data_IF_488613495672
#
_entry.id   IF_488613495672
#
_cell.length_a   1.000
_cell.length_b   1.000
_cell.length_c   1.000
_cell.angle_alpha   90.00
_cell.angle_beta   90.00
_cell.angle_gamma   90.00
#
_symmetry.space_group_name_H-M   'P 1'
#
loop_
_entity.id
_entity.type
_entity.pdbx_description
1 polymer ?
#
# COMPACT_ATOMS: atom_id res chain seq x y z
N UNK A 1 12.45 22.23 -24.65
CA UNK A 1 12.61 21.24 -24.21
C UNK A 1 12.73 20.88 -22.25
N UNK A 2 13.15 22.09 -21.68
CA UNK A 2 14.15 21.73 -20.71
C UNK A 2 12.90 22.83 -19.24
N UNK A 3 11.75 23.69 -19.92
CA UNK A 3 11.31 24.15 -18.79
C UNK A 3 9.90 22.83 -18.23
N UNK A 4 9.83 21.72 -19.30
CA UNK A 4 8.71 20.50 -18.70
C UNK A 4 9.26 19.88 -17.86
N UNK A 5 10.33 19.67 -17.47
CA UNK A 5 11.33 18.57 -16.76
C UNK A 5 11.26 18.90 -15.14
N UNK A 6 11.36 20.86 -15.27
CA UNK A 6 11.37 21.45 -13.62
C UNK A 6 9.88 21.89 -13.30
N UNK A 7 8.71 21.87 -13.89
CA UNK A 7 7.57 21.55 -13.68
C UNK A 7 7.38 20.33 -12.97
N UNK A 8 7.33 19.03 -13.49
CA UNK A 8 7.40 17.67 -12.96
C UNK A 8 7.82 17.45 -11.73
N UNK A 9 9.30 17.34 -11.59
CA UNK A 9 9.43 17.58 -10.17
C UNK A 9 9.19 18.59 -9.06
N UNK A 10 8.78 20.03 -9.22
CA UNK A 10 8.11 20.66 -8.55
C UNK A 10 6.80 20.44 -8.21
N UNK A 11 5.90 19.27 -8.61
CA UNK A 11 4.74 19.28 -8.70
C UNK A 11 4.92 17.20 -7.55
N UNK A 12 5.96 16.81 -7.69
CA UNK A 12 6.42 15.66 -7.29
C UNK A 12 6.40 15.80 -5.49
N UNK A 13 7.60 17.10 -5.56
CA UNK A 13 7.17 17.87 -3.93
C UNK A 13 6.19 18.13 -2.91
N UNK A 14 6.04 18.79 -3.98
CA UNK A 14 4.40 19.11 -3.61
C UNK A 14 3.32 18.48 -3.27
N UNK A 15 3.28 17.47 -4.15
CA UNK A 15 2.29 16.07 -3.49
C UNK A 15 2.90 15.33 -2.19
N UNK A 16 4.05 15.37 -2.21
CA UNK A 16 5.09 14.65 -0.93
C UNK A 16 4.78 15.65 0.79
N UNK A 17 5.06 17.01 0.18
CA UNK A 17 4.82 17.74 1.13
C UNK A 17 3.15 17.51 1.77
N UNK A 18 2.25 17.92 0.78
CA UNK A 18 0.87 17.55 0.79
C UNK A 18 0.81 16.47 1.51
N UNK A 19 1.11 15.28 1.63
CA UNK A 19 0.76 14.14 2.26
C UNK A 19 1.71 13.98 3.12
N UNK A 20 2.30 14.33 3.64
CA UNK A 20 3.24 14.49 5.27
C UNK A 20 2.56 15.96 5.62
N UNK A 21 1.69 16.70 5.76
CA UNK A 21 1.28 17.80 6.06
C UNK A 21 -0.05 17.08 6.67
N UNK A 22 -1.21 16.36 5.46
CA UNK A 22 -2.28 15.67 6.18
C UNK A 22 -2.21 14.86 6.87
N UNK A 23 -0.99 14.27 7.15
CA UNK A 23 -0.40 13.22 7.91
C UNK A 23 -0.22 13.63 9.58
N UNK A 24 0.24 14.74 9.83
CA UNK A 24 0.82 15.21 10.80
C UNK A 24 -0.20 15.55 11.50
N UNK A 25 -1.37 16.65 10.46
CA UNK A 25 -2.44 17.19 10.95
C UNK A 25 -3.71 15.91 11.85
N UNK A 26 -3.68 15.11 11.06
CA UNK A 26 -4.36 13.63 11.65
C UNK A 26 -3.83 13.24 12.57
N UNK A 27 -2.66 12.61 13.34
CA UNK A 27 -1.63 12.37 14.47
C UNK A 27 -2.27 13.57 15.41
N UNK A 28 -1.96 14.82 15.33
CA UNK A 28 -1.90 15.74 16.07
C UNK A 28 -4.07 16.29 16.60
N UNK A 29 -4.71 15.58 15.71
CA UNK A 29 -6.05 15.63 16.02
C UNK A 29 -6.04 14.35 16.99
N UNK A 30 -5.78 12.83 16.36
CA UNK A 30 -5.78 11.93 17.21
C UNK A 30 -5.46 12.07 18.34
N UNK A 31 -3.79 12.71 18.85
CA UNK A 31 -3.36 12.94 20.01
C UNK A 31 -4.56 13.75 21.33
N UNK A 32 -4.76 15.50 20.45
CA UNK A 32 -5.71 15.79 21.01
C UNK A 32 -7.14 15.08 22.06
N UNK A 33 -7.80 13.99 20.33
CA UNK A 33 -9.13 13.60 21.18
C UNK A 33 -8.27 12.63 22.30
N UNK A 34 -7.53 11.83 22.37
CA UNK A 34 -6.83 11.24 22.98
C UNK A 34 -6.59 11.69 24.58
N UNK A 35 -5.89 13.03 24.54
CA UNK A 35 -6.28 13.87 25.51
C UNK A 35 -7.37 14.56 26.45
N UNK A 36 -8.42 14.49 25.47
CA UNK A 36 -9.81 14.85 26.19
C UNK A 36 -10.38 13.76 26.60
N UNK A 37 -10.20 12.95 26.05
CA UNK A 37 -10.68 11.14 26.88
C UNK A 37 -10.43 10.50 28.02
N UNK A 38 -9.59 11.31 28.86
CA UNK A 38 -8.99 10.87 30.05
C UNK A 38 -9.35 11.70 31.06
N UNK A 39 -10.50 12.70 31.18
CA UNK A 39 -10.72 13.52 32.18
C UNK A 39 -12.41 13.48 31.63
N UNK A 40 -13.20 12.38 32.41
CA UNK A 40 -14.69 12.47 32.29
C UNK A 40 -14.93 10.96 33.64
N UNK A 41 -15.73 10.98 34.62
CA UNK A 41 -15.97 9.70 34.93
C UNK A 41 -15.25 9.57 36.53
N UNK A 42 -15.00 10.57 37.37
CA UNK A 42 -15.06 10.08 39.16
C UNK A 42 -16.15 10.20 39.46
N UNK A 43 -17.26 9.30 39.43
CA UNK A 43 -18.82 9.75 40.15
C UNK A 43 -18.59 8.93 41.55
N UNK A 44 -18.75 9.71 42.48
CA UNK A 44 -18.54 9.85 44.27
C UNK A 44 -19.42 8.77 44.48
N UNK A 45 -19.18 7.62 45.53
CA UNK A 45 -19.99 6.43 45.74
C UNK A 45 -20.91 7.13 46.95
N UNK A 46 -22.02 7.20 47.08
CA UNK A 46 -22.74 7.71 48.56
C UNK A 46 -22.31 6.60 49.65
N UNK A 47 -21.59 7.23 50.57
CA UNK A 47 -22.07 6.73 51.94
C UNK A 47 -22.86 6.67 52.57
N UNK A 48 -23.55 4.69 52.86
CA UNK A 48 -24.85 5.13 53.69
C UNK A 48 -24.48 4.91 55.20
N UNK A 49 -25.11 5.88 55.43
CA UNK A 49 -24.89 5.83 57.33
C UNK A 49 -26.11 5.27 57.88
N UNK A 50 -26.40 3.96 58.34
CA UNK A 50 -27.75 3.36 59.15
C UNK A 50 -27.82 4.38 60.37
N UNK A 51 -29.10 5.17 60.24
CA UNK A 51 -29.51 5.54 61.55
C UNK A 51 -30.22 4.73 62.65
N UNK A 52 -29.83 5.12 63.60
CA UNK A 52 -30.54 3.44 64.48
C UNK A 52 -32.00 3.79 64.93
N UNK A 53 -32.90 2.65 64.95
CA UNK A 53 -33.75 2.61 65.57
C UNK A 53 -34.05 2.93 66.78
N UNK A 54 -35.08 3.90 67.14
CA UNK A 54 -35.50 3.96 68.29
C UNK A 54 -36.83 3.10 68.71
N UNK A 55 -36.62 2.17 69.46
CA UNK A 55 -37.86 1.11 70.25
C UNK A 55 -38.47 1.90 70.96
N UNK A 56 -39.92 1.87 70.98
CA UNK A 56 -40.93 2.19 72.35
C UNK A 56 -41.54 0.74 72.82
N UNK A 57 -41.11 0.33 74.08
CA UNK A 57 -42.15 -0.87 74.35
C UNK A 57 -43.58 -1.24 74.29
N UNK A 58 -43.49 -2.52 74.29
CA UNK A 58 -44.82 -3.15 75.28
C UNK A 58 -45.57 -3.86 74.23
N UNK A 59 -45.04 -5.33 74.27
CA UNK A 59 -45.78 -6.50 74.39
C UNK A 59 -44.87 -7.84 73.64
N UNK A 60 -44.89 -8.78 74.67
CA UNK A 60 -44.24 -9.72 75.00
C UNK A 60 -43.34 -10.20 73.46
N UNK A 61 -42.39 -9.75 73.18
CA UNK A 61 -41.57 -10.23 71.89
C UNK A 61 -40.96 -11.38 72.03
N UNK A 62 -41.27 -12.14 71.38
CA UNK A 62 -40.60 -13.73 71.46
C UNK A 62 -38.90 -13.12 70.59
N UNK A 63 -37.79 -12.83 71.27
CA UNK A 63 -36.52 -13.16 71.14
C UNK A 63 -36.25 -13.72 69.89
N UNK A 64 -36.80 -14.84 70.01
CA UNK A 64 -36.15 -16.33 68.91
C UNK A 64 -36.87 -15.91 67.63
N UNK A 65 -38.49 -15.64 67.66
CA UNK A 65 -38.65 -14.74 66.27
C UNK A 65 -38.38 -13.57 65.81
N UNK A 66 -37.95 -12.72 66.30
CA UNK A 66 -36.98 -11.56 65.97
C UNK A 66 -35.86 -12.27 64.99
N UNK A 67 -35.46 -13.22 66.03
CA UNK A 67 -33.69 -13.75 65.01
C UNK A 67 -34.36 -14.52 63.80
N UNK A 68 -35.04 -15.34 64.03
CA UNK A 68 -36.02 -15.96 62.90
C UNK A 68 -35.93 -15.00 61.41
N UNK A 69 -36.84 -14.13 62.06
CA UNK A 69 -37.26 -12.71 61.01
C UNK A 69 -35.95 -12.11 60.47
N UNK A 70 -35.42 -12.13 61.19
CA UNK A 70 -33.98 -11.44 60.86
C UNK A 70 -32.86 -12.29 59.96
N UNK A 71 -32.66 -13.55 60.37
CA UNK A 71 -32.59 -14.75 59.49
C UNK A 71 -32.70 -14.75 57.71
N UNK A 72 -34.16 -14.75 58.03
CA UNK A 72 -34.88 -15.06 56.81
C UNK A 72 -35.24 -13.63 55.96
N UNK A 73 -35.21 -12.87 56.50
CA UNK A 73 -35.02 -11.50 55.86
C UNK A 73 -33.59 -10.95 55.03
N UNK A 74 -32.44 -11.54 56.18
CA UNK A 74 -30.93 -11.56 55.33
C UNK A 74 -30.44 -12.46 54.32
N UNK A 75 -31.62 -14.00 54.24
CA UNK A 75 -31.35 -15.08 53.54
C UNK A 75 -32.27 -14.21 52.22
N UNK A 76 -33.05 -14.22 52.26
CA UNK A 76 -34.14 -13.28 50.92
C UNK A 76 -33.34 -12.54 50.61
N UNK A 77 -32.75 -11.49 51.45
CA UNK A 77 -31.63 -10.13 50.66
C UNK A 77 -30.93 -10.24 49.93
N UNK A 78 -29.87 -11.44 50.58
CA UNK A 78 -28.92 -12.28 50.18
C UNK A 78 -29.13 -12.76 48.45
N UNK A 79 -29.97 -13.54 48.92
CA UNK A 79 -30.85 -14.20 47.32
C UNK A 79 -31.48 -13.33 46.33
N UNK A 80 -31.88 -11.82 46.67
CA UNK A 80 -32.46 -11.01 45.93
C UNK A 80 -31.03 -10.34 45.02
N UNK A 81 -29.67 -10.11 45.85
CA UNK A 81 -28.89 -9.45 45.50
C UNK A 81 -27.70 -10.68 44.52
N UNK A 82 -27.97 -12.25 44.18
CA UNK A 82 -27.20 -13.01 43.96
C UNK A 82 -28.24 -13.05 42.49
N UNK A 83 -29.58 -13.27 42.67
CA UNK A 83 -30.30 -13.11 41.31
C UNK A 83 -30.14 -11.93 40.57
N UNK A 84 -30.10 -10.39 40.94
CA UNK A 84 -29.65 -9.22 40.48
C UNK A 84 -28.45 -9.05 39.70
N UNK A 85 -27.56 -9.45 41.02
CA UNK A 85 -26.01 -9.62 39.73
C UNK A 85 -26.08 -10.89 38.43
N UNK A 86 -27.07 -11.66 38.82
CA UNK A 86 -26.64 -12.78 37.78
C UNK A 86 -27.30 -12.28 36.39
N UNK A 87 -28.76 -11.36 36.55
CA UNK A 87 -29.62 -10.81 35.43
C UNK A 87 -28.51 -9.82 34.84
N UNK A 88 -28.04 -8.99 35.41
CA UNK A 88 -27.13 -7.56 35.47
C UNK A 88 -25.99 -8.27 34.11
N UNK A 89 -25.53 -9.45 34.65
CA UNK A 89 -24.36 -10.31 34.06
C UNK A 89 -24.43 -10.93 32.75
N UNK A 90 -25.72 -11.43 32.86
CA UNK A 90 -26.68 -11.96 31.58
C UNK A 90 -26.99 -10.82 30.64
N UNK A 91 -27.38 -9.68 31.12
CA UNK A 91 -28.04 -8.76 30.35
C UNK A 91 -26.83 -7.74 29.50
N UNK A 92 -25.48 -7.51 30.40
CA UNK A 92 -24.19 -7.49 29.78
C UNK A 92 -23.63 -8.63 28.55
N UNK A 93 -23.65 -9.65 29.08
CA UNK A 93 -23.16 -10.58 28.13
C UNK A 93 -23.65 -10.83 26.68
N UNK A 94 -25.78 -10.56 26.83
CA UNK A 94 -26.53 -10.63 25.81
C UNK A 94 -26.29 -9.21 24.90
N UNK A 95 -26.07 -7.81 25.46
CA UNK A 95 -25.28 -6.51 24.59
C UNK A 95 -23.80 -6.91 24.24
N UNK A 96 -23.57 -7.40 25.13
CA UNK A 96 -22.02 -7.36 24.10
C UNK A 96 -21.49 -8.35 22.99
N UNK A 97 -22.44 -9.23 23.26
CA UNK A 97 -23.01 -10.42 22.16
C UNK A 97 -23.18 -9.46 20.58
N UNK A 98 -24.56 -9.15 21.07
CA UNK A 98 -24.96 -8.15 20.03
C UNK A 98 -24.50 -7.11 19.62
N UNK A 99 -23.38 -6.18 20.16
CA UNK A 99 -22.43 -5.47 19.71
C UNK A 99 -21.34 -5.97 18.67
N UNK A 100 -20.82 -6.65 19.44
CA UNK A 100 -20.08 -7.99 18.60
C UNK A 100 -20.19 -8.33 17.85
N UNK A 101 -21.90 -9.08 16.90
CA UNK A 101 -22.43 -9.40 16.21
C UNK A 101 -22.53 -8.29 15.12
N UNK A 102 -23.17 -7.30 15.51
CA UNK A 102 -22.96 -6.14 14.56
C UNK A 102 -21.58 -4.84 14.08
N UNK A 103 -20.55 -5.42 14.94
CA UNK A 103 -19.42 -5.01 14.31
C UNK A 103 -18.06 -6.12 13.53
N UNK A 104 -19.05 -7.42 13.32
CA UNK A 104 -18.59 -8.34 12.46
C UNK A 104 -19.34 -8.48 11.79
N UNK A 105 -20.89 -8.16 11.32
CA UNK A 105 -21.44 -8.03 10.47
C UNK A 105 -21.11 -6.30 9.43
N UNK A 106 -20.36 -5.60 10.25
CA UNK A 106 -20.15 -4.06 9.29
C UNK A 106 -18.47 -4.86 8.73
N UNK A 107 -17.90 -5.87 9.49
CA UNK A 107 -16.19 -5.79 9.32
C UNK A 107 -16.48 -7.10 7.81
N UNK A 108 -17.62 -8.07 7.47
CA UNK A 108 -18.18 -8.76 6.55
C UNK A 108 -18.78 -7.82 5.50
N UNK A 109 -19.33 -7.02 5.63
CA UNK A 109 -19.82 -6.20 4.69
C UNK A 109 -18.48 -5.70 3.51
N UNK A 110 -17.76 -4.85 4.29
CA UNK A 110 -16.55 -4.30 4.40
C UNK A 110 -15.45 -5.27 3.33
N UNK A 111 -14.98 -6.71 3.77
CA UNK A 111 -14.38 -7.46 3.30
C UNK A 111 -15.40 -8.18 2.12
N UNK A 112 -16.46 -8.21 1.73
CA UNK A 112 -17.70 -8.51 0.64
C UNK A 112 -17.61 -7.57 -0.03
N UNK A 113 -17.20 -6.36 -0.05
CA UNK A 113 -17.25 -5.32 -0.72
C UNK A 113 -16.05 -5.05 -1.04
N UNK A 114 -14.92 -5.41 -0.49
CA UNK A 114 -13.78 -5.21 -0.92
C UNK A 114 -13.39 -6.27 -1.75
N UNK A 115 -14.08 -7.47 -1.74
CA UNK A 115 -14.07 -9.09 -2.92
C UNK A 115 -14.54 -8.38 -4.27
N UNK A 116 -15.91 -8.22 -4.19
CA UNK A 116 -16.56 -7.49 -5.35
C UNK A 116 -15.91 -6.84 -5.85
N UNK A 117 -15.48 -5.37 -5.56
CA UNK A 117 -14.63 -4.76 -6.07
C UNK A 117 -13.19 -5.30 -7.05
N UNK A 118 -12.77 -6.04 -6.14
CA UNK A 118 -11.37 -6.54 -6.60
C UNK A 118 -11.85 -7.71 -7.74
N UNK A 119 -12.97 -8.41 -8.22
CA UNK A 119 -13.16 -9.07 -8.58
C UNK A 119 -13.56 -8.38 -10.27
N UNK A 120 -14.86 -7.46 -10.28
CA UNK A 120 -14.92 -6.47 -11.01
C UNK A 120 -13.61 -6.10 -11.80
N UNK A 121 -12.87 -5.86 -11.05
CA UNK A 121 -11.19 -4.65 -11.26
C UNK A 121 -10.61 -5.68 -12.27
N UNK A 122 -10.20 -7.00 -11.52
CA UNK A 122 -9.66 -8.40 -12.24
C UNK A 122 -10.75 -9.09 -13.61
N UNK A 123 -12.09 -8.52 -13.69
CA UNK A 123 -12.84 -9.28 -14.56
C UNK A 123 -12.61 -8.04 -15.95
N UNK A 124 -12.71 -6.45 -15.39
CA UNK A 124 -12.18 -5.75 -16.41
C UNK A 124 -10.96 -5.51 -16.98
N UNK A 125 -10.01 -6.18 -16.16
CA UNK A 125 -8.66 -6.67 -16.89
C UNK A 125 -8.39 -7.68 -17.64
N UNK A 126 -8.75 -8.97 -16.95
CA UNK A 126 -9.09 -9.87 -18.18
C UNK A 126 -9.61 -9.80 -19.42
N UNK A 127 -10.76 -9.12 -19.76
CA UNK A 127 -11.83 -8.70 -20.71
C UNK A 127 -10.75 -7.80 -21.55
N UNK A 128 -9.95 -6.43 -21.24
CA UNK A 128 -9.03 -6.22 -21.96
C UNK A 128 -7.91 -7.27 -22.76
N UNK A 129 -7.50 -7.83 -21.79
CA UNK A 129 -6.43 -8.61 -21.72
C UNK A 129 -6.84 -10.38 -22.74
N UNK A 130 -8.19 -10.51 -22.73
CA UNK A 130 -8.50 -11.23 -23.52
C UNK A 130 -8.79 -10.77 -25.03
N UNK A 131 -9.55 -9.46 -25.40
CA UNK A 131 -9.45 -8.89 -26.33
C UNK A 131 -8.45 -8.47 -27.28
N UNK A 132 -7.13 -7.85 -25.81
CA UNK A 132 -5.99 -7.85 -26.89
C UNK A 132 -5.48 -9.55 -27.62
N UNK A 133 -5.62 -10.00 -26.82
CA UNK A 133 -5.05 -12.02 -26.94
C UNK A 133 -5.42 -11.84 -28.19
N UNK A 134 -7.11 -11.85 -28.44
CA UNK A 134 -7.61 -12.40 -29.67
C UNK A 134 -7.19 -11.33 -30.60
N UNK A 135 -6.94 -10.14 -30.83
CA UNK A 135 -6.70 -9.22 -31.51
C UNK A 135 -5.38 -9.42 -32.16
N UNK A 136 -4.19 -10.10 -31.05
CA UNK A 136 -3.20 -10.59 -31.44
C UNK A 136 -2.69 -12.06 -32.12
N UNK A 137 -3.34 -12.98 -31.73
CA UNK A 137 -3.89 -13.47 -32.34
C UNK A 137 -4.68 -13.96 -34.10
N UNK A 138 -5.60 -12.61 -34.23
CA UNK A 138 -5.58 -12.34 -35.72
C UNK A 138 -4.66 -11.57 -36.24
N UNK A 139 -4.31 -10.97 -35.71
CA UNK A 139 -3.12 -10.42 -36.18
C UNK A 139 -1.63 -11.13 -36.46
N UNK A 140 -2.09 -11.94 -35.56
CA UNK A 140 -1.22 -12.96 -36.21
C UNK A 140 -1.24 -13.96 -37.51
N UNK A 141 -2.38 -14.48 -37.04
CA UNK A 141 -3.08 -15.53 -38.14
C UNK A 141 -2.92 -14.29 -39.68
N UNK A 142 -3.22 -12.94 -39.46
CA UNK A 142 -2.96 -12.26 -40.96
C UNK A 142 -1.90 -11.86 -41.57
N UNK A 143 -0.46 -11.61 -39.90
CA UNK A 143 0.79 -12.57 -40.62
C UNK A 143 0.85 -13.44 -41.13
N UNK A 144 0.66 -14.42 -40.66
CA UNK A 144 1.30 -16.01 -41.50
C UNK A 144 0.60 -15.90 -42.57
N UNK A 145 -0.62 -15.40 -42.92
CA UNK A 145 -1.44 -15.54 -44.22
C UNK A 145 -0.14 -14.37 -45.37
N UNK A 146 -0.36 -13.32 -44.41
CA UNK A 146 0.69 -12.27 -45.47
C UNK A 146 2.11 -12.82 -45.97
N UNK A 147 2.59 -13.14 -44.91
CA UNK A 147 4.20 -13.68 -44.85
C UNK A 147 4.08 -14.81 -46.26
N UNK A 148 2.90 -15.79 -45.98
CA UNK A 148 3.09 -17.08 -47.00
C UNK A 148 2.54 -16.57 -48.25
N UNK A 149 1.64 -15.47 -48.50
CA UNK A 149 1.83 -15.00 -49.78
C UNK A 149 2.50 -13.92 -50.13
N UNK A 150 3.18 -13.11 -49.36
CA UNK A 150 4.32 -12.60 -49.18
C UNK A 150 5.70 -13.47 -50.09
N UNK A 151 6.15 -14.64 -49.29
CA UNK A 151 6.71 -15.49 -49.94
C UNK A 151 6.81 -16.47 -51.02
N UNK A 152 5.36 -16.53 -51.24
CA UNK A 152 4.76 -17.18 -52.66
C UNK A 152 5.30 -15.73 -53.91
N UNK A 153 4.78 -14.74 -53.63
CA UNK A 153 5.21 -13.29 -54.48
C UNK A 153 6.40 -13.28 -54.25
N UNK A 154 7.32 -13.22 -53.11
CA UNK A 154 8.85 -12.68 -54.00
C UNK A 154 9.73 -13.59 -54.18
N UNK A 155 9.00 -15.04 -54.27
CA UNK A 155 10.07 -16.00 -55.31
C UNK A 155 9.80 -15.62 -56.49
N UNK A 156 9.20 -14.41 -56.74
CA UNK A 156 8.99 -14.01 -58.21
C UNK A 156 9.82 -12.92 -58.83
N UNK A 157 9.82 -11.67 -57.78
CA UNK A 157 10.56 -10.22 -57.43
C UNK A 157 11.36 -9.48 -57.08
N UNK A 158 12.90 -9.58 -56.88
CA UNK A 158 13.54 -8.67 -56.69
C UNK A 158 13.92 -7.96 -55.03
N UNK A 159 14.80 -8.93 -54.45
CA UNK A 159 15.82 -8.05 -53.47
C UNK A 159 15.60 -6.67 -52.98
N UNK A 160 14.65 -5.84 -53.03
CA UNK A 160 15.01 -4.28 -52.45
C UNK A 160 13.73 -4.31 -51.39
N UNK A 161 12.96 -5.19 -51.27
CA UNK A 161 11.92 -5.36 -49.89
C UNK A 161 12.38 -5.28 -48.48
N UNK A 162 14.13 -6.34 -48.34
CA UNK A 162 14.30 -6.59 -47.06
C UNK A 162 14.39 -5.89 -45.68
N UNK A 163 14.77 -4.68 -46.06
CA UNK A 163 14.67 -3.70 -45.49
C UNK A 163 13.50 -3.16 -44.05
N UNK A 164 12.33 -3.25 -45.33
CA UNK A 164 11.18 -2.60 -44.55
C UNK A 164 10.38 -3.76 -43.46
N UNK A 165 10.76 -4.53 -44.00
CA UNK A 165 10.24 -5.79 -43.24
C UNK A 165 11.06 -6.66 -41.88
N UNK A 166 12.17 -6.22 -41.56
CA UNK A 166 13.23 -6.25 -40.85
C UNK A 166 12.69 -5.02 -39.85
N UNK A 167 12.44 -3.90 -40.15
CA UNK A 167 11.95 -3.29 -38.92
C UNK A 167 9.94 -3.70 -38.54
N UNK A 168 9.54 -4.50 -39.42
CA UNK A 168 8.24 -4.87 -38.97
C UNK A 168 8.75 -5.84 -38.29
N UNK A 169 9.30 -6.66 -38.35
CA UNK A 169 9.59 -7.90 -37.32
C UNK A 169 9.96 -7.78 -36.09
N UNK A 170 11.01 -6.61 -35.87
CA UNK A 170 11.51 -5.88 -34.62
C UNK A 170 10.43 -4.99 -33.78
N UNK A 171 8.81 -5.22 -34.20
CA UNK A 171 7.29 -4.75 -33.71
C UNK A 171 6.55 -5.87 -33.74
N UNK A 172 7.26 -7.22 -34.22
CA UNK A 172 5.94 -8.39 -34.11
C UNK A 172 6.30 -9.45 -33.67
N UNK A 173 7.66 -9.62 -32.86
CA UNK A 173 7.88 -10.25 -32.12
C UNK A 173 7.57 -9.90 -30.75
N UNK A 174 6.82 -10.67 -29.86
CA UNK A 174 6.54 -10.39 -28.20
C UNK A 174 6.74 -8.84 -27.77
N UNK A 175 5.34 -8.29 -27.67
CA UNK A 175 5.99 -6.63 -26.96
C UNK A 175 6.94 -6.63 -26.02
N UNK A 176 8.24 -6.41 -26.37
CA UNK A 176 9.53 -6.28 -25.94
C UNK A 176 8.67 -4.90 -24.61
N UNK A 177 9.33 -5.67 -23.47
CA UNK A 177 8.90 -5.42 -21.93
C UNK A 177 9.35 -3.90 -22.07
N UNK A 178 8.43 -2.66 -22.55
CA UNK A 178 8.91 -1.52 -23.00
C UNK A 178 9.56 -0.68 -21.25
N UNK A 179 10.86 -0.50 -21.67
CA UNK A 179 11.89 0.35 -20.71
C UNK A 179 11.15 0.94 -19.39
N UNK A 180 10.05 1.53 -19.15
CA UNK A 180 9.05 1.76 -18.67
C UNK A 180 8.63 0.56 -17.85
N UNK A 181 8.02 -0.45 -18.19
CA UNK A 181 7.92 -1.64 -17.61
C UNK A 181 8.83 -2.20 -16.51
N UNK A 182 9.66 -2.46 -17.71
CA UNK A 182 11.06 -3.23 -16.96
C UNK A 182 11.19 -2.58 -15.64
N UNK A 183 11.81 -1.21 -15.85
CA UNK A 183 12.01 -0.70 -14.61
C UNK A 183 10.83 -0.29 -13.65
N UNK A 184 9.91 -0.43 -13.46
CA UNK A 184 8.42 -0.66 -12.50
C UNK A 184 8.58 -1.85 -12.04
N UNK A 185 9.07 -3.15 -13.06
CA UNK A 185 9.48 -4.53 -12.32
C UNK A 185 10.35 -4.31 -11.58
N UNK A 186 12.00 -3.98 -11.86
CA UNK A 186 12.96 -4.02 -11.18
C UNK A 186 12.56 -3.44 -9.73
N UNK A 187 12.10 -1.91 -9.50
CA UNK A 187 11.75 -1.07 -8.62
C UNK A 187 10.99 -1.93 -7.89
N UNK A 188 9.86 -2.62 -8.40
CA UNK A 188 8.66 -3.24 -6.90
C UNK A 188 9.47 -4.62 -7.10
N UNK A 189 10.34 -5.23 -7.16
CA UNK A 189 11.09 -6.42 -6.92
C UNK A 189 12.28 -6.05 -5.53
N UNK A 190 12.45 -4.25 -5.85
CA UNK A 190 13.65 -4.20 -4.36
C UNK A 190 12.70 -3.56 -3.82
N UNK A 191 11.54 -3.24 -3.53
CA UNK A 191 10.82 -2.68 -2.73
C UNK A 191 10.01 -3.95 -1.53
N UNK A 192 10.78 -4.01 -0.64
CA UNK A 192 10.67 -4.95 0.75
C UNK A 192 9.65 -4.34 0.92
N UNK A 193 8.20 -4.94 1.44
CA UNK A 193 7.10 -4.72 2.12
C UNK A 193 7.43 -4.60 3.56
N UNK A 194 6.90 -3.35 4.19
CA UNK A 194 6.75 -2.87 5.68
C UNK A 194 6.09 -3.44 6.61
N UNK A 195 6.16 -4.21 7.39
CA UNK A 195 5.22 -4.92 8.36
C UNK A 195 5.30 -4.05 9.85
N UNK A 196 4.55 -3.26 10.43
CA UNK A 196 4.88 -2.42 11.36
C UNK A 196 3.98 -2.42 12.36
N UNK A 197 2.84 -3.04 12.22
CA UNK A 197 1.81 -3.35 12.95
C UNK A 197 1.60 -4.15 13.99
N UNK A 198 2.84 -4.80 14.36
CA UNK A 198 3.25 -5.89 15.56
C UNK A 198 4.48 -5.84 16.13
N UNK A 199 5.10 -4.92 15.85
CA UNK A 199 7.03 -4.43 16.45
C UNK A 199 6.82 -3.58 18.11
N UNK A 200 7.32 -4.46 18.68
CA UNK A 200 7.70 -3.62 19.97
C UNK A 200 8.55 -2.65 19.73
N UNK A 201 8.77 -1.55 20.95
CA UNK A 201 9.47 0.20 20.62
C UNK A 201 11.07 -0.30 20.41
N UNK A 202 11.94 -1.34 20.84
CA UNK A 202 13.09 -1.48 20.35
C UNK A 202 13.30 -1.82 19.18
N UNK A 203 12.22 -2.67 18.85
CA UNK A 203 12.35 -3.15 17.38
C UNK A 203 12.30 -2.65 16.21
N UNK A 204 11.27 -1.47 16.32
CA UNK A 204 11.34 -0.46 15.93
C UNK A 204 12.31 0.62 15.54
N UNK A 205 13.20 1.00 16.63
CA UNK A 205 14.31 1.67 16.41
C UNK A 205 15.49 1.06 15.51
N UNK A 206 15.72 -0.36 15.97
CA UNK A 206 16.33 -1.27 15.28
C UNK A 206 16.32 -1.04 13.35
N UNK A 207 14.57 -1.26 13.09
CA UNK A 207 14.20 -0.80 11.57
C UNK A 207 13.91 0.72 11.15
N UNK A 208 14.17 1.57 11.84
CA UNK A 208 14.51 2.17 11.86
C UNK A 208 15.78 2.93 11.06
N UNK A 209 16.71 1.97 12.20
CA UNK A 209 18.08 2.23 11.81
C UNK A 209 18.64 1.46 10.67
N UNK A 210 18.29 0.04 10.28
CA UNK A 210 18.36 -0.51 9.48
C UNK A 210 17.86 0.59 7.80
N UNK A 211 16.64 0.84 7.74
CA UNK A 211 15.63 1.54 6.48
C UNK A 211 17.15 3.04 6.28
N UNK A 212 17.53 3.61 7.25
CA UNK A 212 18.18 4.71 7.27
C UNK A 212 19.59 4.47 6.49
N UNK A 213 20.52 3.44 7.08
CA UNK A 213 21.31 2.86 6.24
C UNK A 213 21.43 2.51 4.85
N UNK A 214 19.88 1.63 5.16
CA UNK A 214 19.68 1.40 3.79
C UNK A 214 19.83 2.76 2.51
N UNK A 215 19.02 3.90 2.63
CA UNK A 215 19.00 4.92 2.22
C UNK A 215 20.12 5.26 1.91
N UNK A 216 21.14 5.71 2.99
CA UNK A 216 22.38 6.06 2.71
C UNK A 216 23.37 5.38 1.96
N UNK A 217 22.94 4.08 2.01
CA UNK A 217 23.86 3.44 0.84
C UNK A 217 23.43 3.50 -0.69
N UNK A 218 22.08 3.96 -0.93
CA UNK A 218 21.15 4.05 -2.22
C UNK A 218 21.87 5.53 -2.61
N UNK A 219 21.86 6.69 -1.16
CA UNK A 219 22.42 7.56 -2.01
C UNK A 219 23.86 7.36 -2.18
N UNK A 220 24.47 6.93 -1.91
CA UNK A 220 25.78 6.76 -2.10
C UNK A 220 26.04 5.90 -3.53
N UNK A 221 25.63 4.89 -3.83
CA UNK A 221 25.36 4.81 -5.12
C UNK A 221 25.12 5.54 -6.48
N UNK A 222 23.94 6.12 -6.02
CA UNK A 222 23.53 7.40 -6.85
C UNK A 222 24.56 8.46 -6.91
N UNK A 223 25.38 8.64 -5.78
CA UNK A 223 26.40 10.03 -6.20
C UNK A 223 27.26 9.71 -7.18
N UNK A 224 27.93 7.96 -7.15
CA UNK A 224 28.98 7.62 -7.94
C UNK A 224 28.89 7.49 -9.30
N UNK A 225 27.19 6.51 -9.78
CA UNK A 225 26.34 6.80 -10.87
C UNK A 225 26.52 8.21 -12.04
N UNK A 226 26.28 9.03 -10.82
CA UNK A 226 26.05 10.37 -11.16
C UNK A 226 27.65 11.05 -11.86
N UNK A 227 28.47 10.89 -10.74
CA UNK A 227 30.21 11.46 -11.41
C UNK A 227 30.11 10.45 -12.20
N UNK A 228 30.37 9.06 -12.36
CA UNK A 228 30.72 8.04 -14.01
C UNK A 228 29.79 8.55 -14.89
N UNK A 229 28.51 8.93 -14.84
CA UNK A 229 27.71 9.61 -15.89
C UNK A 229 28.67 10.77 -16.38
N UNK A 230 28.90 11.67 -15.55
CA UNK A 230 29.95 13.25 -15.91
C UNK A 230 30.86 12.62 -16.65
N UNK A 231 32.08 11.98 -15.99
CA UNK A 231 33.23 11.26 -16.54
C UNK A 231 32.59 10.90 -18.07
N UNK A 232 31.63 9.80 -18.25
CA UNK A 232 31.82 8.99 -19.52
C UNK A 232 31.07 10.41 -20.60
N UNK A 233 30.38 11.50 -20.17
CA UNK A 233 30.03 12.25 -21.10
C UNK A 233 31.34 13.30 -21.54
N UNK A 234 32.09 13.64 -20.62
CA UNK A 234 33.55 14.55 -21.26
C UNK A 234 34.29 13.12 -22.30
N UNK A 235 34.26 11.98 -21.60
CA UNK A 235 34.74 11.06 -22.53
C UNK A 235 34.14 11.03 -23.82
N UNK A 236 32.96 10.29 -24.30
CA UNK A 236 32.36 11.01 -25.31
C UNK A 236 32.63 12.16 -26.72
N UNK A 237 32.68 13.06 -25.54
CA UNK A 237 32.53 14.81 -26.19
C UNK A 237 34.18 14.62 -26.87
N UNK A 238 35.23 13.97 -26.51
CA UNK A 238 36.30 13.96 -26.61
C UNK A 238 37.31 12.86 -27.73
N UNK A 239 36.19 11.97 -27.87
CA UNK A 239 36.32 10.81 -28.32
C UNK A 239 35.89 11.76 -29.90
N UNK A 240 34.52 12.17 -29.67
CA UNK A 240 33.91 12.65 -30.60
C UNK A 240 34.94 13.60 -31.84
N UNK A 241 35.31 14.87 -30.71
CA UNK A 241 36.27 15.41 -31.37
C UNK A 241 37.21 14.85 -31.93
N UNK A 242 38.10 13.87 -31.32
CA UNK A 242 39.50 12.84 -32.21
C UNK A 242 38.46 12.06 -33.30
N UNK A 243 37.71 11.68 -33.56
CA UNK A 243 36.76 10.48 -34.97
C UNK A 243 36.81 11.89 -36.12
N UNK A 244 36.36 13.41 -35.45
CA UNK A 244 36.51 14.08 -36.29
C UNK A 244 37.49 14.24 -36.69
N UNK A 245 38.79 14.70 -35.91
CA UNK A 245 40.09 14.90 -36.09
C UNK A 245 40.75 13.78 -37.12
N UNK A 246 40.57 12.60 -37.02
CA UNK A 246 41.10 11.71 -37.83
C UNK A 246 40.06 11.43 -39.08
N UNK A 247 38.93 11.87 -39.21
CA UNK A 247 38.28 11.83 -40.37
C UNK A 247 38.66 13.00 -41.63
N UNK A 248 39.02 13.95 -41.17
CA UNK A 248 39.62 15.14 -41.87
C UNK A 248 40.80 14.59 -42.33
N UNK A 249 42.06 14.07 -41.85
CA UNK A 249 43.16 13.44 -42.50
C UNK A 249 42.54 12.12 -43.71
N UNK A 250 41.55 11.47 -43.16
CA UNK A 250 40.96 10.00 -44.29
C UNK A 250 40.67 10.87 -45.59
N UNK A 251 40.02 11.64 -45.07
CA UNK A 251 39.28 12.47 -46.43
C UNK A 251 40.30 12.86 -47.85
N UNK A 252 41.61 13.07 -47.13
CA UNK A 252 43.01 14.01 -48.14
C UNK A 252 43.67 12.55 -48.65
N UNK A 253 43.86 11.44 -47.96
CA UNK A 253 44.44 10.57 -48.41
C UNK A 253 43.63 9.49 -49.51
N UNK A 254 42.12 9.52 -49.19
CA UNK A 254 41.31 9.26 -50.45
C UNK A 254 41.67 10.20 -51.74
N UNK A 255 41.51 11.56 -51.42
CA UNK A 255 41.47 11.96 -53.19
C UNK A 255 42.42 12.02 -53.54
N UNK A 256 43.74 12.12 -52.86
CA UNK A 256 45.11 11.89 -53.50
C UNK A 256 45.40 10.11 -54.21
N UNK A 257 44.72 9.32 -53.39
CA UNK A 257 44.88 8.08 -53.94
C UNK A 257 44.01 7.72 -55.09
N UNK A 258 42.96 8.55 -55.24
CA UNK A 258 42.32 8.37 -56.78
C UNK A 258 42.93 9.11 -58.17
N UNK A 259 43.99 10.25 -57.68
CA UNK A 259 44.54 10.66 -59.12
C UNK A 259 46.38 10.00 -59.49
N UNK A 260 46.11 8.92 -59.09
CA UNK A 260 47.18 7.95 -59.83
C UNK A 260 46.96 6.90 -60.83
#
# INVERSE_FOLDING_TARGET
MFLLAKKCRCWQIRSIIIIVANNIHSVLAFCSCLMLAVIEGEEEKPKFKPSAPKIPDGEKVDFDDIQKKRLNKDTLELQGLIDTHFEQRKKEEQELIALKERMEKRRAERAEQQRIRTEKDKERQARREEERRRKEEEDAKKKAEEDAKKKSALSGMGSNYSSHLQKADAKKGGKKQTEREKKKKILADRRKPLNVDHLNEDKLRDKAQELFEWIKTLEAEKFEHMERLKRQKYEVTTLRRRVEELSKFSKKGAASRRRK
#
